data_IF_373632724106
#
_entry.id   IF_373632724106
#
_cell.length_a   1.000
_cell.length_b   1.000
_cell.length_c   1.000
_cell.angle_alpha   90.00
_cell.angle_beta   90.00
_cell.angle_gamma   90.00
#
_symmetry.space_group_name_H-M   'P 1'
#
loop_
_entity.id
_entity.type
_entity.pdbx_description
1 polymer ?
#
# COMPACT_ATOMS: atom_id res chain seq x y z
N UNK A 1 9.56 32.61 29.70
CA UNK A 1 9.95 31.97 28.40
C UNK A 1 9.38 30.62 28.42
N UNK A 2 7.86 30.62 27.95
CA UNK A 2 7.82 29.43 27.78
C UNK A 2 8.24 28.52 26.90
N UNK A 3 8.61 27.27 27.41
CA UNK A 3 9.34 26.21 26.27
C UNK A 3 8.06 25.32 25.67
N UNK A 4 7.58 26.14 24.76
CA UNK A 4 5.94 25.00 24.13
C UNK A 4 6.38 23.86 23.85
N UNK A 5 5.70 22.88 24.65
CA UNK A 5 5.52 21.40 24.32
C UNK A 5 5.22 21.09 22.70
N UNK A 6 6.78 20.53 22.24
CA UNK A 6 6.55 20.37 20.85
C UNK A 6 5.81 19.11 20.46
N UNK A 7 4.38 18.70 20.83
CA UNK A 7 3.66 17.64 20.11
C UNK A 7 4.19 17.43 18.42
N UNK A 8 5.40 16.34 18.41
CA UNK A 8 5.80 15.35 17.25
C UNK A 8 4.79 14.71 17.13
N UNK A 9 3.69 14.87 15.98
CA UNK A 9 3.09 13.76 15.24
C UNK A 9 3.62 13.24 14.42
N UNK A 10 3.93 11.87 14.11
CA UNK A 10 5.00 11.01 13.18
C UNK A 10 4.36 10.14 12.66
N UNK A 11 4.21 9.88 11.78
CA UNK A 11 3.65 8.82 10.60
C UNK A 11 3.75 8.57 9.12
N UNK A 12 4.43 7.82 8.69
CA UNK A 12 4.56 7.48 7.29
C UNK A 12 5.77 8.68 6.67
N UNK A 13 6.39 8.97 7.56
CA UNK A 13 7.86 9.95 6.89
C UNK A 13 6.92 11.46 7.30
N UNK A 14 5.80 11.73 7.87
CA UNK A 14 5.47 13.03 8.65
C UNK A 14 5.73 13.37 9.33
N UNK A 15 6.72 15.08 9.86
CA UNK A 15 6.23 15.23 10.65
C UNK A 15 5.52 16.46 11.38
N UNK A 16 4.47 16.51 11.85
CA UNK A 16 3.70 17.42 12.08
C UNK A 16 4.14 18.19 13.55
N UNK A 17 4.33 19.80 12.96
CA UNK A 17 4.45 20.42 14.21
C UNK A 17 3.22 20.98 15.00
N UNK A 18 3.54 21.50 15.96
CA UNK A 18 2.24 22.10 16.15
C UNK A 18 1.82 23.50 15.95
N UNK A 19 2.83 23.80 14.88
CA UNK A 19 2.55 24.94 13.87
C UNK A 19 1.61 24.80 12.56
N UNK A 20 1.86 23.69 12.14
CA UNK A 20 0.82 23.19 11.42
C UNK A 20 -1.02 22.95 12.06
N UNK A 21 -0.72 22.65 13.28
CA UNK A 21 -1.81 22.72 13.93
C UNK A 21 -2.53 23.83 13.66
N UNK A 22 -1.96 24.49 14.44
CA UNK A 22 -2.21 26.30 14.87
C UNK A 22 -2.37 27.00 13.31
N UNK A 23 -1.88 26.72 12.28
CA UNK A 23 -2.23 26.93 11.05
C UNK A 23 -3.21 26.76 10.41
N UNK A 24 -3.56 25.38 10.70
CA UNK A 24 -4.88 24.62 10.44
C UNK A 24 -6.12 25.51 11.28
N UNK A 25 -6.42 25.83 12.51
CA UNK A 25 -6.57 25.81 13.26
C UNK A 25 -7.00 27.26 13.15
N UNK A 26 -6.36 28.29 13.12
CA UNK A 26 -6.74 29.61 12.24
C UNK A 26 -7.23 30.01 11.00
N UNK A 27 -6.29 29.47 10.10
CA UNK A 27 -5.94 30.08 8.54
C UNK A 27 -7.22 29.08 7.85
N UNK A 28 -7.59 28.00 8.44
CA UNK A 28 -8.18 26.64 7.87
C UNK A 28 -7.22 25.79 6.74
N UNK A 29 -5.90 26.20 6.73
CA UNK A 29 -4.85 25.50 5.94
C UNK A 29 -4.10 24.81 6.58
N UNK A 30 -4.43 23.48 5.29
CA UNK A 30 -4.08 22.34 5.58
C UNK A 30 -2.49 21.62 5.30
N UNK A 31 -1.63 22.34 4.68
CA UNK A 31 -0.17 22.52 4.64
C UNK A 31 0.05 20.82 4.97
N UNK A 32 1.17 20.73 5.31
CA UNK A 32 1.32 19.07 5.37
C UNK A 32 0.35 18.04 6.39
N UNK A 33 -0.72 18.92 6.78
CA UNK A 33 -1.52 17.72 7.09
C UNK A 33 -2.97 17.19 6.04
N UNK A 34 -2.69 17.62 5.01
CA UNK A 34 -3.18 16.98 3.83
C UNK A 34 -2.31 15.52 3.40
N UNK A 35 -1.02 15.48 3.81
CA UNK A 35 -0.65 14.14 3.19
C UNK A 35 -0.96 13.27 4.79
N UNK A 36 -1.49 13.40 5.67
CA UNK A 36 -1.88 13.09 6.50
C UNK A 36 -3.64 12.34 6.76
N UNK A 37 -4.18 13.11 5.89
CA UNK A 37 -5.75 12.69 5.58
C UNK A 37 -5.52 12.13 3.88
N UNK A 38 -4.82 13.00 3.02
CA UNK A 38 -5.08 12.12 1.58
C UNK A 38 -3.54 11.58 1.20
N UNK A 39 -4.17 10.39 0.53
CA UNK A 39 -3.25 9.41 -0.19
C UNK A 39 -3.03 10.06 -1.51
N UNK A 40 -1.92 10.53 -2.14
CA UNK A 40 -2.29 10.73 -3.65
C UNK A 40 -1.47 9.86 -4.36
N UNK A 41 -2.17 8.77 -5.09
CA UNK A 41 -1.48 7.87 -5.83
C UNK A 41 -1.41 8.13 -7.39
N UNK A 42 -0.49 9.34 -7.36
CA UNK A 42 -0.06 9.21 -9.36
C UNK A 42 1.00 7.62 -9.11
N UNK A 43 1.59 7.73 -10.77
CA UNK A 43 2.41 6.41 -11.09
C UNK A 43 3.85 6.41 -10.38
N UNK A 44 4.09 7.97 -10.54
CA UNK A 44 5.58 8.22 -9.54
C UNK A 44 5.41 7.36 -7.68
N UNK A 45 4.39 7.83 -7.24
CA UNK A 45 4.05 7.28 -5.99
C UNK A 45 4.08 6.19 -5.84
N UNK A 46 2.95 5.38 -6.47
CA UNK A 46 2.81 4.13 -6.50
C UNK A 46 3.98 3.44 -6.65
N UNK A 47 4.74 3.57 -7.59
CA UNK A 47 6.34 2.77 -7.58
C UNK A 47 7.08 2.99 -6.99
N UNK A 48 7.24 4.19 -6.18
CA UNK A 48 8.56 4.69 -5.52
C UNK A 48 7.88 3.70 -4.42
N UNK A 49 6.73 3.69 -4.00
CA UNK A 49 6.36 2.83 -2.52
C UNK A 49 6.12 1.57 -2.60
N UNK A 50 6.17 1.39 -3.40
CA UNK A 50 6.40 -0.39 -3.92
C UNK A 50 8.26 -1.07 -3.59
N UNK A 51 8.94 -0.10 -3.76
CA UNK A 51 10.48 -0.47 -3.29
C UNK A 51 10.68 -1.18 -1.66
N UNK A 52 11.39 -1.65 -1.57
CA UNK A 52 12.12 -2.09 -0.29
C UNK A 52 11.95 -0.82 1.02
N UNK A 53 11.57 -1.05 1.83
CA UNK A 53 11.12 0.08 2.92
C UNK A 53 12.61 -0.84 4.08
N UNK A 54 13.33 0.49 4.36
CA UNK A 54 14.50 0.28 5.52
C UNK A 54 13.99 -0.93 6.75
N UNK A 55 15.04 -1.51 7.02
CA UNK A 55 14.80 -2.33 8.23
C UNK A 55 14.48 -1.59 9.51
N UNK A 56 13.36 -1.98 10.22
CA UNK A 56 13.33 -1.27 11.53
C UNK A 56 13.44 -2.58 12.39
N UNK A 57 13.27 -1.99 13.54
CA UNK A 57 13.11 -2.60 15.11
C UNK A 57 11.45 -2.85 15.15
N UNK A 58 10.97 -4.34 15.46
CA UNK A 58 9.72 -4.61 15.18
C UNK A 58 8.84 -3.47 16.25
N UNK A 59 9.46 -2.71 17.39
CA UNK A 59 8.62 -1.89 18.05
C UNK A 59 8.59 -0.36 17.88
N UNK A 60 9.59 -0.11 16.66
CA UNK A 60 10.17 0.91 16.49
C UNK A 60 8.78 1.55 15.72
N UNK A 61 8.53 2.57 15.13
CA UNK A 61 7.29 3.72 14.93
C UNK A 61 7.74 3.18 13.25
N UNK A 62 6.21 2.69 12.77
CA UNK A 62 6.39 2.03 11.33
C UNK A 62 6.30 3.27 10.23
N UNK A 63 6.69 3.36 9.84
CA UNK A 63 7.17 4.65 8.58
C UNK A 63 7.51 4.64 7.35
N UNK A 64 7.20 3.18 6.94
CA UNK A 64 6.86 3.03 5.27
C UNK A 64 5.41 1.68 5.39
N UNK A 65 4.27 1.25 4.49
CA UNK A 65 3.47 0.72 4.37
C UNK A 65 3.80 -0.69 4.67
N UNK A 66 5.17 -0.92 4.47
CA UNK A 66 5.64 -2.70 3.73
C UNK A 66 5.97 -2.69 5.98
N UNK A 67 6.60 -1.92 6.52
CA UNK A 67 6.77 -2.14 8.08
C UNK A 67 5.47 -3.25 8.55
N UNK A 68 4.03 -2.56 8.17
CA UNK A 68 3.12 -3.45 8.57
C UNK A 68 2.49 -4.48 8.02
N UNK A 69 3.34 -4.85 6.72
CA UNK A 69 3.09 -5.99 5.92
C UNK A 69 4.28 -6.82 6.90
N UNK A 70 5.08 -6.25 7.16
CA UNK A 70 6.48 -7.23 7.87
C UNK A 70 5.87 -7.85 9.11
N UNK A 71 4.86 -6.46 9.74
CA UNK A 71 5.14 -7.19 11.51
C UNK A 71 3.48 -7.40 11.60
N UNK A 72 2.84 -7.55 11.19
CA UNK A 72 1.36 -7.31 11.04
C UNK A 72 0.25 -8.45 10.18
N UNK A 73 0.17 -9.32 10.84
CA UNK A 73 -0.42 -10.32 10.51
C UNK A 73 -1.65 -10.42 9.24
N UNK A 74 -2.31 -9.37 10.20
CA UNK A 74 -3.65 -8.92 9.08
C UNK A 74 -3.12 -8.24 7.88
N UNK A 75 -2.64 -7.45 7.69
CA UNK A 75 -1.70 -6.39 6.59
C UNK A 75 -0.80 -7.74 5.80
N UNK A 76 -0.80 -8.44 6.41
CA UNK A 76 0.19 -9.03 5.23
C UNK A 76 -0.84 -10.32 4.44
N UNK A 77 -1.50 -11.17 5.42
CA UNK A 77 -2.51 -11.67 4.43
C UNK A 77 -3.69 -10.73 3.52
N UNK A 78 -4.07 -9.47 3.98
CA UNK A 78 -4.85 -9.00 2.99
C UNK A 78 -4.19 -8.42 1.69
N UNK A 79 -2.93 -8.27 1.95
CA UNK A 79 -1.76 -7.70 0.81
C UNK A 79 -1.98 -8.96 0.25
N UNK A 80 -1.34 -9.92 0.54
CA UNK A 80 -0.79 -11.42 -0.52
C UNK A 80 -2.26 -11.75 -0.94
N UNK A 81 -3.45 -11.80 -0.25
CA UNK A 81 -4.74 -12.36 -0.78
C UNK A 81 -5.19 -11.44 -1.99
N UNK A 82 -4.97 -10.00 -1.57
CA UNK A 82 -5.44 -9.63 -2.97
C UNK A 82 -4.69 -9.33 -4.36
N UNK A 83 -3.15 -9.72 -4.00
CA UNK A 83 -2.04 -9.51 -4.95
C UNK A 83 -2.11 -10.75 -5.72
N UNK A 84 -2.46 -11.77 -5.08
CA UNK A 84 -3.51 -12.76 -5.79
C UNK A 84 -4.07 -13.29 -6.61
N UNK A 85 -5.14 -12.38 -6.09
CA UNK A 85 -6.54 -12.17 -7.05
C UNK A 85 -5.93 -11.79 -8.73
N UNK A 86 -4.83 -11.09 -8.35
CA UNK A 86 -4.52 -10.24 -9.83
C UNK A 86 -3.11 -11.25 -10.79
N UNK A 87 -2.55 -12.05 -9.55
CA UNK A 87 -1.49 -12.88 -10.13
C UNK A 87 -1.03 -14.18 -9.93
N UNK A 88 -2.16 -14.64 -9.10
CA UNK A 88 -1.81 -15.79 -8.72
C UNK A 88 -1.15 -16.19 -7.83
N UNK A 89 0.09 -15.49 -7.36
CA UNK A 89 0.94 -15.70 -6.37
C UNK A 89 1.04 -14.72 -5.23
N UNK A 90 1.78 -15.28 -4.40
CA UNK A 90 1.38 -14.32 -3.20
C UNK A 90 2.56 -13.28 -2.89
N UNK A 91 2.12 -11.92 -1.84
CA UNK A 91 3.67 -11.24 -1.67
C UNK A 91 3.61 -11.46 0.16
N UNK A 92 5.16 -11.78 -0.47
CA UNK A 92 5.77 -12.04 1.16
C UNK A 92 6.54 -10.94 1.91
N UNK A 93 6.83 -10.51 3.02
CA UNK A 93 8.18 -9.23 3.07
C UNK A 93 9.11 -10.39 4.10
N UNK A 94 10.40 -10.42 3.03
CA UNK A 94 11.50 -10.80 3.62
C UNK A 94 12.27 -9.90 4.39
N UNK A 95 12.14 -10.07 5.93
CA UNK A 95 12.96 -9.30 7.24
C UNK A 95 14.25 -9.77 7.24
N UNK A 96 14.77 -10.63 6.55
CA UNK A 96 16.00 -11.01 6.93
C UNK A 96 16.50 -10.44 5.72
N UNK A 97 16.91 -9.78 4.72
CA UNK A 97 17.37 -9.52 3.71
C UNK A 97 18.31 -8.34 4.06
N UNK A 98 19.23 -7.97 4.80
CA UNK A 98 20.29 -7.36 5.42
C UNK A 98 19.61 -6.18 6.47
N UNK A 99 19.81 -4.96 5.09
CA UNK A 99 19.37 -3.61 5.72
C UNK A 99 17.55 -3.16 5.18
N UNK A 100 17.48 -3.94 4.86
CA UNK A 100 15.98 -3.62 3.76
C UNK A 100 15.01 -4.74 3.91
N UNK A 101 13.69 -4.40 3.83
CA UNK A 101 12.86 -5.66 3.86
C UNK A 101 11.96 -5.61 2.34
N UNK A 102 12.24 -6.01 1.26
CA UNK A 102 11.66 -6.38 0.27
C UNK A 102 10.41 -6.90 0.01
N UNK A 103 9.75 -7.03 -0.49
CA UNK A 103 8.42 -8.32 -0.86
C UNK A 103 8.58 -9.00 -2.08
N UNK A 104 8.98 -10.15 -1.59
CA UNK A 104 9.21 -11.45 -2.21
C UNK A 104 7.84 -11.73 -2.91
N UNK A 105 7.82 -12.41 -4.45
CA UNK A 105 6.53 -12.99 -4.99
C UNK A 105 6.97 -14.36 -5.35
N UNK A 106 5.44 -15.39 -4.41
CA UNK A 106 6.02 -16.69 -4.59
C UNK A 106 4.60 -17.49 -3.92
N UNK A 107 5.21 -18.48 -3.75
CA UNK A 107 3.76 -19.35 -2.46
C UNK A 107 4.71 -18.98 -1.32
N UNK A 108 3.24 -19.09 -0.07
CA UNK A 108 3.85 -19.34 1.23
C UNK A 108 4.51 -20.49 1.63
N UNK A 109 5.59 -20.44 1.76
CA UNK A 109 7.10 -21.91 2.41
C UNK A 109 6.04 -22.19 4.36
N UNK A 110 5.78 -23.18 3.75
CA UNK A 110 5.23 -24.12 4.85
C UNK A 110 6.35 -25.06 5.06
N UNK A 111 6.91 -25.37 6.02
CA UNK A 111 7.38 -26.80 6.37
C UNK A 111 6.78 -27.32 7.46
N UNK A 112 6.82 -28.76 7.13
CA UNK A 112 6.42 -29.75 8.10
C UNK A 112 7.20 -29.23 9.55
N UNK A 113 6.75 -29.36 11.21
CA UNK A 113 7.89 -29.27 11.81
C UNK A 113 8.71 -30.30 12.59
N UNK A 114 8.86 -31.29 11.90
CA UNK A 114 9.63 -32.74 11.97
C UNK A 114 10.95 -32.75 11.28
N UNK A 115 10.87 -31.69 10.20
CA UNK A 115 11.91 -31.46 9.38
C UNK A 115 13.11 -30.73 9.67
N UNK A 116 12.77 -30.31 10.76
CA UNK A 116 13.88 -29.55 11.53
C UNK A 116 14.30 -30.13 12.59
N UNK A 117 15.69 -29.96 12.94
CA UNK A 117 16.39 -30.46 14.14
C UNK A 117 16.21 -28.95 15.27
N UNK A 118 15.78 -27.48 14.81
CA UNK A 118 16.29 -26.67 15.70
C UNK A 118 15.02 -25.35 14.71
N UNK A 119 14.87 -24.18 15.62
CA UNK A 119 13.68 -23.03 14.86
C UNK A 119 15.18 -22.51 14.01
N UNK A 120 16.54 -22.48 14.28
CA UNK A 120 17.39 -21.68 13.44
C UNK A 120 17.90 -22.39 12.06
N UNK A 121 17.62 -23.80 11.97
CA UNK A 121 17.50 -24.51 10.84
C UNK A 121 16.93 -24.15 10.21
N UNK A 122 15.84 -23.92 10.58
CA UNK A 122 14.27 -24.32 10.09
C UNK A 122 14.07 -22.50 9.54
N UNK A 123 14.68 -21.48 10.28
CA UNK A 123 14.71 -19.94 9.81
C UNK A 123 15.90 -19.84 8.72
N UNK A 124 16.84 -20.55 8.59
CA UNK A 124 17.64 -20.78 7.37
C UNK A 124 17.36 -21.14 6.01
N UNK A 125 16.42 -22.39 6.17
CA UNK A 125 15.70 -22.57 5.48
C UNK A 125 14.78 -21.92 4.46
N UNK A 126 14.14 -21.30 5.15
CA UNK A 126 12.97 -20.14 4.82
C UNK A 126 14.00 -19.25 4.28
N UNK A 127 15.05 -18.52 4.43
CA UNK A 127 15.51 -17.68 3.81
C UNK A 127 16.29 -17.48 2.64
N UNK A 128 16.71 -18.96 2.61
CA UNK A 128 17.00 -19.47 1.40
C UNK A 128 16.26 -19.77 0.44
N UNK A 129 14.98 -20.36 0.72
CA UNK A 129 13.48 -20.03 0.11
C UNK A 129 13.43 -18.84 -0.66
N UNK A 130 13.29 -17.45 0.48
CA UNK A 130 12.90 -16.13 -0.08
C UNK A 130 13.94 -15.66 -0.89
N UNK A 131 15.06 -16.15 -1.10
CA UNK A 131 16.37 -15.81 -1.69
C UNK A 131 16.13 -15.93 -3.33
N UNK A 132 15.36 -17.08 -3.53
CA UNK A 132 15.27 -17.44 -4.68
C UNK A 132 13.83 -16.70 -5.34
N UNK A 133 13.03 -15.94 -4.82
CA UNK A 133 11.88 -15.62 -5.18
C UNK A 133 12.11 -14.02 -5.55
N UNK A 134 10.82 -13.91 -6.96
CA UNK A 134 11.47 -12.48 -7.55
C UNK A 134 10.88 -11.67 -6.17
N UNK A 135 11.77 -10.46 -6.53
CA UNK A 135 11.54 -9.24 -5.82
C UNK A 135 10.72 -8.55 -6.15
N UNK A 136 9.56 -7.64 -5.68
CA UNK A 136 8.58 -6.63 -6.76
C UNK A 136 9.37 -5.74 -7.22
N UNK A 137 10.25 -4.98 -6.27
CA UNK A 137 11.35 -3.68 -6.93
C UNK A 137 12.06 -4.68 -8.39
N UNK A 138 12.54 -5.80 -8.39
CA UNK A 138 12.84 -5.85 -10.10
C UNK A 138 11.59 -6.40 -10.83
N UNK A 139 10.43 -6.23 -10.68
CA UNK A 139 9.23 -6.50 -12.08
C UNK A 139 8.76 -5.11 -12.64
N UNK A 140 8.36 -5.71 -13.76
CA UNK A 140 7.98 -4.27 -14.45
C UNK A 140 6.47 -3.61 -13.94
N UNK A 141 6.67 -2.56 -14.05
CA UNK A 141 6.07 -1.25 -13.21
C UNK A 141 4.56 -1.69 -13.22
N UNK A 142 3.87 -2.71 -13.71
CA UNK A 142 2.50 -3.24 -13.48
C UNK A 142 2.26 -3.75 -12.13
N UNK A 143 3.22 -4.59 -11.87
CA UNK A 143 3.81 -5.06 -10.57
C UNK A 143 3.64 -4.27 -9.49
N UNK A 144 4.57 -3.47 -9.96
CA UNK A 144 4.85 -2.13 -8.71
C UNK A 144 3.99 -0.98 -8.67
N UNK A 145 3.01 -1.00 -9.89
CA UNK A 145 2.06 -0.03 -9.58
C UNK A 145 0.71 -0.59 -8.97
N UNK A 146 0.59 -2.24 -8.50
CA UNK A 146 -0.83 -2.13 -8.91
C UNK A 146 -0.09 -2.80 -7.36
N UNK A 147 1.20 -3.41 -6.17
CA UNK A 147 1.50 -3.53 -5.26
C UNK A 147 1.36 -2.14 -4.74
N UNK A 148 1.76 -1.34 -5.43
CA UNK A 148 1.92 0.43 -4.55
C UNK A 148 0.31 0.59 -4.17
N UNK A 149 -0.78 0.73 -5.07
CA UNK A 149 -2.16 1.10 -4.83
C UNK A 149 -2.36 0.14 -3.52
N UNK A 150 -2.34 -1.37 -3.47
CA UNK A 150 -2.75 -2.34 -2.51
C UNK A 150 -1.79 -1.73 -1.16
N UNK A 151 -0.46 -1.31 -1.10
CA UNK A 151 0.06 -0.70 0.13
C UNK A 151 -0.85 0.40 0.80
N UNK A 152 -1.12 1.66 0.03
CA UNK A 152 -1.95 2.89 0.52
C UNK A 152 -3.56 2.26 0.84
N UNK A 153 -4.11 1.14 0.25
CA UNK A 153 -4.76 0.61 0.48
C UNK A 153 -5.43 0.13 1.94
N UNK A 154 -4.30 -0.59 2.03
CA UNK A 154 -4.62 -1.95 3.23
C UNK A 154 -4.39 -0.65 4.30
N UNK A 155 -4.06 0.91 4.24
CA UNK A 155 -4.04 1.44 5.71
C UNK A 155 -5.13 2.35 5.44
N UNK A 156 -5.88 2.34 6.46
CA UNK A 156 -7.34 2.76 7.04
C UNK A 156 -7.66 4.61 7.83
N UNK A 157 -6.26 4.88 7.09
CA UNK A 157 -5.78 5.99 7.99
C UNK A 157 -5.94 7.88 7.28
N UNK A 158 -6.02 7.33 5.76
CA UNK A 158 -6.08 7.81 4.81
C UNK A 158 -7.72 8.35 4.57
N UNK A 159 -8.30 9.43 4.85
CA UNK A 159 -9.83 9.82 4.18
C UNK A 159 -10.26 9.78 2.84
N UNK A 160 -9.38 10.48 2.01
CA UNK A 160 -9.36 10.63 0.89
C UNK A 160 -8.12 9.99 0.26
N UNK A 161 -8.68 9.02 -1.17
CA UNK A 161 -7.76 9.00 -1.87
C UNK A 161 -7.91 9.65 -3.49
N UNK A 162 -7.31 10.17 -4.24
CA UNK A 162 -6.46 10.95 -5.40
C UNK A 162 -5.71 9.71 -6.03
N UNK A 163 -6.91 8.68 -7.28
CA UNK A 163 -5.91 7.73 -7.43
C UNK A 163 -5.86 8.08 -9.21
N UNK A 164 -4.61 8.38 -9.51
CA UNK A 164 -4.45 8.71 -11.13
C UNK A 164 -4.27 7.59 -12.03
N UNK A 165 -4.93 7.10 -12.89
CA UNK A 165 -4.78 5.87 -13.87
C UNK A 165 -4.26 4.86 -13.15
N UNK A 166 -5.29 4.13 -12.26
CA UNK A 166 -4.74 2.88 -11.89
C UNK A 166 -4.72 2.05 -12.44
N UNK A 167 -5.03 2.23 -14.12
CA UNK A 167 -5.01 0.93 -14.74
C UNK A 167 -3.32 0.93 -15.50
N UNK A 168 -2.77 1.59 -15.33
CA UNK A 168 -1.41 2.04 -16.19
C UNK A 168 -0.79 0.95 -15.61
N UNK A 169 0.45 0.44 -16.92
CA UNK A 169 0.62 -0.87 -16.77
C UNK A 169 -0.13 -2.20 -16.37
N UNK A 170 -1.35 -2.11 -16.20
CA UNK A 170 -2.07 -3.34 -16.20
C UNK A 170 -2.98 -4.10 -17.52
N UNK A 171 -2.90 -5.26 -17.34
CA UNK A 171 -3.48 -5.58 -18.42
C UNK A 171 -5.34 -6.01 -18.16
N UNK A 172 -6.15 -6.11 -18.97
CA UNK A 172 -7.74 -5.73 -18.32
C UNK A 172 -7.82 -6.31 -17.34
N UNK A 173 -7.61 -7.90 -17.50
CA UNK A 173 -7.93 -8.53 -16.17
C UNK A 173 -7.89 -7.91 -15.08
N UNK A 174 -6.39 -7.53 -14.82
CA UNK A 174 -5.70 -7.00 -13.14
C UNK A 174 -6.30 -5.70 -13.20
N UNK A 175 -6.77 -4.61 -14.43
CA UNK A 175 -7.52 -3.52 -13.96
C UNK A 175 -8.88 -3.80 -13.95
N UNK A 176 -9.37 -4.58 -13.69
CA UNK A 176 -10.77 -4.86 -13.51
C UNK A 176 -10.44 -5.32 -11.86
N UNK A 177 -9.80 -6.04 -11.56
CA UNK A 177 -9.11 -6.91 -10.19
C UNK A 177 -9.33 -5.32 -9.43
N UNK A 178 -8.16 -4.78 -9.76
CA UNK A 178 -8.36 -3.22 -9.24
C UNK A 178 -9.55 -2.73 -8.70
N UNK A 179 -9.94 -2.22 -10.00
CA UNK A 179 -11.20 -1.60 -9.65
C UNK A 179 -12.24 -2.13 -8.34
N UNK A 180 -12.36 -3.91 -8.60
CA UNK A 180 -13.28 -4.53 -7.44
C UNK A 180 -12.36 -4.33 -6.30
N UNK A 181 -10.85 -4.77 -5.76
CA UNK A 181 -10.06 -4.19 -4.69
C UNK A 181 -10.30 -2.64 -4.10
N UNK A 182 -10.30 -1.62 -4.81
CA UNK A 182 -10.59 -0.53 -4.36
C UNK A 182 -12.11 0.08 -4.16
N UNK A 183 -13.01 -1.22 -4.45
CA UNK A 183 -14.75 -0.29 -4.02
C UNK A 183 -14.98 -1.63 -3.05
N UNK A 184 -14.63 -2.35 -2.65
CA UNK A 184 -14.39 -3.91 -1.67
C UNK A 184 -13.52 -3.25 -0.48
N UNK A 185 -12.54 -2.26 -0.36
CA UNK A 185 -11.68 -1.76 0.45
C UNK A 185 -12.21 -0.37 1.14
N UNK A 186 -12.35 0.34 0.13
CA UNK A 186 -12.91 2.06 1.00
C UNK A 186 -14.03 1.39 1.88
N UNK A 187 -13.77 2.31 2.86
CA UNK A 187 -15.00 2.38 4.36
C UNK A 187 -16.12 3.64 3.93
N UNK A 188 -17.17 3.89 4.42
CA UNK A 188 -18.18 4.82 4.58
C UNK A 188 -17.50 5.86 4.89
N UNK A 189 -16.53 6.14 5.59
CA UNK A 189 -15.70 7.12 5.87
C UNK A 189 -14.35 7.72 5.05
N UNK A 190 -14.54 6.80 3.73
CA UNK A 190 -13.13 7.48 3.21
C UNK A 190 -14.06 7.38 1.68
N UNK A 191 -13.02 8.43 1.09
CA UNK A 191 -13.70 8.87 -0.16
C UNK A 191 -12.60 8.97 -1.26
N UNK A 192 -12.95 7.91 -2.71
CA UNK A 192 -12.11 7.90 -3.78
C UNK A 192 -12.08 8.92 -4.92
N UNK A 193 -11.43 9.80 -5.72
CA UNK A 193 -11.17 10.50 -6.56
C UNK A 193 -10.89 9.74 -7.68
N UNK A 194 -11.23 9.18 -8.77
CA UNK A 194 -9.94 8.27 -9.55
C UNK A 194 -10.79 8.53 -10.87
N UNK A 195 -9.25 8.90 -11.53
CA UNK A 195 -8.97 9.48 -13.09
C UNK A 195 -8.51 8.63 -13.80
N UNK A 196 -9.33 7.87 -14.62
CA UNK A 196 -9.42 6.92 -15.37
C UNK A 196 -9.74 6.96 -16.85
N UNK A 197 -9.28 6.30 -18.07
CA UNK A 197 -9.99 5.87 -18.95
C UNK A 197 -9.79 4.77 -18.75
N UNK A 198 -9.95 3.89 -18.36
CA UNK A 198 -9.97 1.95 -18.41
C UNK A 198 -11.47 1.82 -17.87
N UNK A 199 -12.45 0.97 -18.95
CA UNK A 199 -13.86 0.93 -18.74
C UNK A 199 -13.44 -0.55 -17.86
N UNK A 200 -12.30 -1.22 -18.02
CA UNK A 200 -12.70 -2.27 -16.42
C UNK A 200 -11.95 -1.37 -14.85
N UNK A 201 -12.03 -0.50 -15.05
CA UNK A 201 -11.65 0.13 -13.26
C UNK A 201 -13.15 0.27 -13.16
N UNK A 202 -13.67 0.46 -14.62
CA UNK A 202 -14.96 1.18 -13.66
C UNK A 202 -16.66 -0.13 -13.14
N UNK A 203 -15.97 -0.79 -14.65
CA UNK A 203 -16.58 -2.03 -14.52
C UNK A 203 -16.59 -3.01 -12.91
N UNK A 204 -15.35 -3.02 -12.29
CA UNK A 204 -15.07 -3.74 -11.46
C UNK A 204 -15.43 -3.01 -10.27
N UNK A 205 -15.13 -1.56 -9.72
CA UNK A 205 -16.15 -0.89 -9.17
C UNK A 205 -17.34 -0.76 -8.96
N UNK A 206 -18.25 -0.96 -10.28
CA UNK A 206 -20.02 -1.19 -10.22
C UNK A 206 -20.16 -2.94 -9.94
N UNK A 207 -19.26 -3.66 -9.93
CA UNK A 207 -19.68 -4.98 -9.96
C UNK A 207 -19.40 -5.38 -8.37
N UNK A 208 -19.19 -4.33 -7.24
CA UNK A 208 -19.12 -4.47 -6.17
C UNK A 208 -19.68 -3.62 -5.31
N UNK A 209 -19.75 -2.35 -5.88
CA UNK A 209 -20.13 -0.93 -4.66
C UNK A 209 -21.12 0.19 -5.95
N UNK A 210 -21.71 -0.64 -6.72
CA UNK A 210 -22.51 0.31 -7.91
C UNK A 210 -23.15 1.61 -7.30
N UNK A 211 -23.96 1.29 -6.24
CA UNK A 211 -24.78 2.56 -5.38
C UNK A 211 -23.53 3.52 -4.77
N UNK A 212 -22.08 3.34 -4.62
CA UNK A 212 -21.20 4.11 -3.93
C UNK A 212 -20.69 4.77 -5.27
N UNK A 213 -20.87 4.04 -6.41
CA UNK A 213 -20.07 5.02 -7.80
C UNK A 213 -20.70 6.01 -8.00
N UNK A 214 -19.93 7.10 -8.92
CA UNK A 214 -20.06 8.30 -9.08
C UNK A 214 -19.70 8.45 -10.62
N UNK A 215 -19.99 8.07 -11.50
CA UNK A 215 -19.24 8.27 -12.94
C UNK A 215 -19.16 9.61 -13.84
N UNK A 216 -18.93 10.76 -13.51
CA UNK A 216 -18.51 11.99 -13.92
C UNK A 216 -17.83 11.42 -15.20
N UNK A 217 -18.26 12.54 -16.61
CA UNK A 217 -17.75 11.75 -18.09
C UNK A 217 -17.11 13.52 -18.21
N UNK A 218 -15.84 13.99 -18.41
CA UNK A 218 -15.14 15.44 -18.94
C UNK A 218 -14.85 14.98 -20.36
N UNK A 219 -15.14 15.65 -21.17
CA UNK A 219 -15.33 15.84 -22.82
C UNK A 219 -14.63 17.41 -22.92
N UNK A 220 -13.88 17.31 -23.79
CA UNK A 220 -13.57 19.06 -24.20
C UNK A 220 -14.38 19.24 -25.06
N UNK A 221 -15.11 20.32 -25.31
CA UNK A 221 -15.73 21.25 -25.85
C UNK A 221 -14.78 22.08 -27.08
N UNK A 222 -15.18 21.51 -28.46
CA UNK A 222 -14.19 22.06 -29.59
C UNK A 222 -15.18 23.52 -29.70
#
# INVERSE_FOLDING_TARGET
TDHGTYQKYSGFGYDLGSYDIDRYKSDKYYGELRSVFVAYLNTLNRLKISNPADLISRKAAKTHPIHYVAFEQKYRQWISANFKKAFGEELIPFTQNGNNIPLCIGKQVKFNDEEFSDEQTRQEAYEKVLETYKQVQDQGDGIKSFTGILLYLMLDYYSIFLIDEPESFLHPPQANIMGRIIGETLSDNQQAFISTHSEEIIKGLLEVCPERVKVIRITRVK
#
